data_IF_675106928402
#
_entry.id   IF_675106928402
#
_cell.length_a   1.000
_cell.length_b   1.000
_cell.length_c   1.000
_cell.angle_alpha   90.00
_cell.angle_beta   90.00
_cell.angle_gamma   90.00
#
_symmetry.space_group_name_H-M   'P 1'
#
loop_
_entity.id
_entity.type
_entity.pdbx_description
1 polymer ?
#
# COMPACT_ATOMS: atom_id res chain seq x y z
N UNK A 1 0.00 -67.00 -20.03
CA UNK A 1 -0.73 -64.88 -19.89
C UNK A 1 -1.31 -64.96 -19.12
N UNK A 2 -1.83 -64.94 -17.85
CA UNK A 2 -2.57 -64.74 -16.79
C UNK A 2 -3.28 -63.29 -17.18
N UNK A 3 -4.73 -63.06 -17.07
CA UNK A 3 -5.45 -62.28 -16.95
C UNK A 3 -5.45 -61.30 -15.72
N UNK A 4 -5.11 -60.19 -15.82
CA UNK A 4 -4.91 -59.04 -14.54
C UNK A 4 -6.44 -58.95 -14.14
N UNK A 5 -7.14 -60.05 -13.27
CA UNK A 5 -8.93 -60.01 -12.59
C UNK A 5 -8.70 -58.44 -11.59
N UNK A 6 -9.26 -57.38 -12.39
CA UNK A 6 -9.15 -55.87 -11.78
C UNK A 6 -10.34 -55.56 -11.19
N UNK A 7 -11.15 -57.06 -11.10
CA UNK A 7 -12.30 -57.13 -9.83
C UNK A 7 -12.19 -57.41 -8.78
N UNK A 8 -10.69 -56.93 -8.25
CA UNK A 8 -11.20 -58.37 -6.77
C UNK A 8 -10.38 -56.91 -5.83
N UNK A 9 -10.23 -55.71 -5.87
CA UNK A 9 -10.12 -55.12 -4.86
C UNK A 9 -11.17 -54.27 -4.56
N UNK A 10 -11.60 -54.57 -2.94
CA UNK A 10 -13.11 -53.90 -2.50
C UNK A 10 -11.95 -53.03 -1.01
N UNK A 11 -11.67 -52.29 -0.95
CA UNK A 11 -10.59 -52.32 0.03
C UNK A 11 -9.62 -51.05 -0.40
N UNK A 12 -10.12 -49.71 -0.16
CA UNK A 12 -9.95 -48.58 -0.14
C UNK A 12 -9.84 -48.14 -2.09
N UNK A 13 -10.80 -47.31 -2.15
CA UNK A 13 -11.01 -46.50 -3.40
C UNK A 13 -9.44 -45.93 -3.75
N UNK A 14 -8.54 -46.06 -5.00
CA UNK A 14 -6.99 -45.84 -4.92
C UNK A 14 -7.48 -44.43 -5.42
N UNK A 15 -8.52 -43.84 -5.80
CA UNK A 15 -9.32 -42.36 -6.65
C UNK A 15 -9.24 -41.13 -5.01
N UNK A 16 -10.05 -41.32 -3.99
CA UNK A 16 -10.57 -40.50 -3.02
C UNK A 16 -9.00 -40.26 -2.50
N UNK A 17 -7.71 -41.08 -1.62
CA UNK A 17 -6.98 -41.08 -1.14
C UNK A 17 -5.73 -40.42 -2.53
N UNK A 18 -6.05 -40.60 -3.51
CA UNK A 18 -4.81 -39.74 -4.45
C UNK A 18 -5.47 -38.22 -4.85
N UNK A 19 -6.85 -37.99 -4.66
CA UNK A 19 -7.31 -36.54 -4.43
C UNK A 19 -7.14 -35.82 -3.72
N UNK A 20 -7.19 -36.38 -1.97
CA UNK A 20 -6.37 -36.06 -0.82
C UNK A 20 -5.03 -35.62 -1.02
N UNK A 21 -4.04 -36.62 -1.54
CA UNK A 21 -3.10 -36.08 -1.49
C UNK A 21 -2.82 -34.98 -2.45
N UNK A 22 -3.53 -35.00 -3.99
CA UNK A 22 -2.96 -34.15 -4.77
C UNK A 22 -3.41 -33.14 -4.20
N UNK A 23 -4.32 -32.44 -3.65
CA UNK A 23 -4.97 -31.19 -2.78
C UNK A 23 -3.79 -30.54 -1.72
N UNK A 24 -4.29 -31.92 -0.73
CA UNK A 24 -2.76 -31.14 0.48
C UNK A 24 -1.81 -30.57 -0.12
N UNK A 25 -1.33 -30.86 -1.35
CA UNK A 25 0.17 -30.72 -1.91
C UNK A 25 -0.17 -29.54 -2.78
N UNK A 26 -1.44 -29.16 -3.32
CA UNK A 26 -1.77 -28.64 -4.32
C UNK A 26 -1.30 -28.88 -5.80
N UNK A 27 -1.61 -29.81 -6.31
CA UNK A 27 -1.41 -30.31 -7.55
C UNK A 27 -2.44 -30.62 -7.85
N UNK A 28 -2.98 -29.07 -9.04
CA UNK A 28 -3.71 -28.73 -9.41
C UNK A 28 -4.36 -29.79 -10.74
N UNK A 29 -3.03 -30.12 -11.37
CA UNK A 29 -2.56 -30.83 -12.76
C UNK A 29 -3.33 -32.18 -12.38
N UNK A 30 -2.57 -32.63 -11.38
CA UNK A 30 -3.53 -33.72 -10.82
C UNK A 30 -4.87 -34.19 -10.48
N UNK A 31 -5.48 -32.82 -9.55
CA UNK A 31 -6.87 -33.17 -9.43
C UNK A 31 -7.64 -32.91 -10.52
N UNK A 32 -7.35 -31.90 -11.39
CA UNK A 32 -7.65 -32.02 -12.74
C UNK A 32 -7.81 -33.63 -13.49
N UNK A 33 -7.13 -33.95 -13.88
CA UNK A 33 -6.49 -35.55 -14.32
C UNK A 33 -7.69 -36.50 -14.20
N UNK A 34 -7.62 -36.37 -12.09
CA UNK A 34 -8.72 -37.07 -11.52
C UNK A 34 -9.99 -37.04 -11.60
N UNK A 35 -10.52 -36.14 -11.63
CA UNK A 35 -11.58 -35.34 -11.63
C UNK A 35 -12.10 -35.62 -13.35
N UNK A 36 -11.29 -35.42 -14.58
CA UNK A 36 -12.05 -36.36 -15.64
C UNK A 36 -11.67 -37.40 -15.53
N UNK A 37 -10.58 -38.08 -15.32
CA UNK A 37 -11.03 -39.67 -14.96
C UNK A 37 -12.20 -40.11 -14.31
N UNK A 38 -12.48 -39.21 -13.61
CA UNK A 38 -13.61 -39.70 -13.11
C UNK A 38 -15.21 -39.56 -13.01
N UNK A 39 -15.24 -38.21 -13.77
CA UNK A 39 -16.55 -37.82 -14.47
C UNK A 39 -17.04 -38.67 -15.84
N UNK A 40 -16.20 -39.68 -15.87
CA UNK A 40 -15.78 -40.33 -17.51
C UNK A 40 -16.22 -41.94 -16.78
N UNK A 41 -16.36 -41.95 -14.98
CA UNK A 41 -17.00 -43.54 -14.82
C UNK A 41 -18.08 -43.48 -14.34
N UNK A 42 -19.07 -41.92 -13.79
CA UNK A 42 -20.17 -41.89 -12.99
C UNK A 42 -21.45 -41.82 -14.32
N UNK A 43 -22.56 -42.94 -13.77
CA UNK A 43 -23.70 -43.04 -14.48
C UNK A 43 -24.27 -41.83 -14.25
N UNK A 44 -24.25 -40.45 -14.10
CA UNK A 44 -25.18 -39.44 -13.88
C UNK A 44 -25.39 -39.38 -12.70
N UNK A 45 -25.53 -40.05 -11.71
CA UNK A 45 -26.33 -39.72 -9.65
C UNK A 45 -25.66 -38.45 -9.52
N UNK A 46 -26.58 -37.82 -9.59
CA UNK A 46 -26.54 -35.99 -9.32
C UNK A 46 -26.85 -35.94 -8.18
N UNK A 47 -25.62 -36.75 -7.24
CA UNK A 47 -24.91 -35.80 -6.06
C UNK A 47 -23.46 -36.04 -5.87
N UNK A 48 -23.44 -34.25 -5.01
CA UNK A 48 -22.34 -34.08 -5.49
C UNK A 48 -21.04 -34.91 -4.95
N UNK A 49 -20.20 -34.81 -5.50
CA UNK A 49 -18.98 -36.22 -5.47
C UNK A 49 -18.09 -35.54 -4.23
N UNK A 50 -18.48 -36.41 -3.18
CA UNK A 50 -17.98 -36.05 -1.78
C UNK A 50 -16.37 -36.61 -1.80
N UNK A 51 -15.64 -37.07 -2.35
CA UNK A 51 -13.86 -36.98 -2.56
C UNK A 51 -13.60 -35.54 -3.64
N UNK A 52 -14.12 -35.17 -4.66
CA UNK A 52 -13.80 -33.79 -4.94
C UNK A 52 -14.44 -32.74 -3.78
N UNK A 53 -15.61 -32.95 -3.31
CA UNK A 53 -15.71 -31.80 -1.80
C UNK A 53 -14.84 -32.15 -1.30
N UNK A 54 -14.10 -33.51 -0.69
CA UNK A 54 -13.33 -33.11 0.42
C UNK A 54 -11.81 -32.70 -0.09
N UNK A 55 -11.60 -33.06 -1.00
CA UNK A 55 -10.46 -32.50 -2.03
C UNK A 55 -10.53 -30.94 -2.01
N UNK A 56 -11.54 -30.55 -2.10
CA UNK A 56 -11.85 -29.15 -2.23
C UNK A 56 -11.89 -28.47 -0.88
N UNK A 57 -12.19 -28.85 0.27
CA UNK A 57 -12.28 -28.28 1.14
C UNK A 57 -10.91 -28.53 1.67
N UNK A 58 -9.81 -29.04 1.46
CA UNK A 58 -8.56 -29.74 1.82
C UNK A 58 -7.68 -28.65 0.88
N UNK A 59 -7.72 -28.34 -0.06
CA UNK A 59 -7.37 -27.48 -1.07
C UNK A 59 -7.48 -25.72 -0.71
N UNK A 60 -8.68 -25.86 0.02
CA UNK A 60 -9.23 -24.38 0.40
C UNK A 60 -8.58 -24.14 1.64
N UNK A 61 -8.63 -25.47 2.67
CA UNK A 61 -7.84 -24.96 4.06
C UNK A 61 -5.72 -24.29 3.99
N UNK A 62 -5.44 -25.28 3.04
CA UNK A 62 -4.27 -25.26 2.71
C UNK A 62 -3.76 -23.86 1.63
N UNK A 63 -4.85 -23.07 1.44
CA UNK A 63 -4.50 -22.02 0.46
C UNK A 63 -4.24 -22.50 -1.51
N UNK A 64 -3.97 -23.66 -1.41
CA UNK A 64 -3.65 -23.96 -2.74
C UNK A 64 -4.27 -23.29 -3.89
N UNK A 65 -4.23 -22.35 -4.19
CA UNK A 65 -4.96 -21.45 -4.95
C UNK A 65 -5.39 -21.83 -6.33
N UNK A 66 -4.57 -22.35 -7.01
CA UNK A 66 -4.87 -23.80 -7.95
C UNK A 66 -5.17 -24.50 -7.79
N UNK A 67 -5.22 -25.10 -6.66
CA UNK A 67 -6.46 -26.32 -6.81
C UNK A 67 -7.38 -25.88 -6.33
N UNK A 68 -7.95 -24.33 -5.49
CA UNK A 68 -9.27 -24.32 -5.21
C UNK A 68 -9.76 -23.58 -6.42
N UNK A 69 -9.11 -22.93 -8.08
CA UNK A 69 -9.71 -23.04 -9.11
C UNK A 69 -9.81 -23.89 -9.91
N UNK A 70 -9.19 -25.04 -9.63
CA UNK A 70 -9.33 -25.90 -10.35
C UNK A 70 -11.19 -27.24 -9.73
N UNK A 71 -11.12 -27.04 -8.54
CA UNK A 71 -12.20 -27.77 -8.00
C UNK A 71 -13.10 -27.05 -7.82
N UNK A 72 -13.46 -26.06 -7.20
CA UNK A 72 -14.32 -25.38 -6.57
C UNK A 72 -15.18 -24.29 -7.15
N UNK A 73 -16.04 -24.95 -8.27
CA UNK A 73 -17.16 -24.56 -8.91
C UNK A 73 -18.30 -23.42 -7.82
N UNK A 74 -18.73 -22.37 -8.69
CA UNK A 74 -20.05 -21.81 -7.92
C UNK A 74 -21.12 -22.82 -7.35
N UNK A 75 -21.26 -23.74 -7.71
CA UNK A 75 -22.25 -25.01 -7.35
C UNK A 75 -21.82 -25.47 -6.35
N UNK A 76 -20.57 -26.09 -6.73
CA UNK A 76 -19.75 -26.69 -5.40
C UNK A 76 -19.49 -26.01 -4.51
N UNK A 77 -19.41 -24.54 -4.29
CA UNK A 77 -18.99 -23.71 -3.11
C UNK A 77 -20.38 -23.57 -2.35
N UNK A 78 -21.61 -23.50 -3.43
CA UNK A 78 -22.92 -23.47 -2.95
C UNK A 78 -23.22 -24.65 -2.07
N UNK A 79 -22.59 -25.74 -2.35
CA UNK A 79 -23.14 -27.32 -1.84
C UNK A 79 -22.03 -27.39 -0.19
N UNK A 80 -20.97 -26.89 -0.71
CA UNK A 80 -19.99 -27.05 0.99
C UNK A 80 -20.29 -26.31 1.72
N UNK A 81 -21.06 -25.08 1.49
CA UNK A 81 -21.40 -24.05 2.16
C UNK A 81 -22.91 -24.69 3.11
N UNK A 82 -23.49 -25.29 2.41
CA UNK A 82 -25.03 -26.04 2.38
C UNK A 82 -24.58 -27.19 3.31
N UNK A 83 -23.54 -27.63 3.57
CA UNK A 83 -23.10 -29.09 4.42
C UNK A 83 -22.41 -28.81 5.78
N UNK A 84 -22.63 -27.15 6.11
CA UNK A 84 -22.11 -26.65 6.98
C UNK A 84 -20.23 -26.96 7.68
N UNK A 85 -19.63 -27.01 6.31
CA UNK A 85 -18.17 -26.61 6.19
C UNK A 85 -17.35 -25.08 6.61
N UNK A 86 -16.49 -25.48 7.53
CA UNK A 86 -16.00 -23.96 8.23
C UNK A 86 -15.13 -24.18 7.17
N UNK A 87 -14.53 -23.07 6.24
CA UNK A 87 -13.83 -22.62 5.89
C UNK A 87 -12.59 -21.62 6.82
N UNK A 88 -12.91 -21.83 7.96
CA UNK A 88 -12.09 -20.32 8.65
C UNK A 88 -11.31 -21.69 10.24
N UNK A 89 -10.75 -22.91 9.62
CA UNK A 89 -9.88 -24.07 9.95
C UNK A 89 -8.44 -23.07 10.07
N UNK A 90 -7.97 -22.91 11.35
CA UNK A 90 -6.19 -22.15 11.51
C UNK A 90 -5.19 -22.79 11.06
N UNK A 91 -3.87 -22.91 10.76
CA UNK A 91 -2.87 -23.18 10.66
C UNK A 91 -2.06 -22.90 12.69
N UNK A 92 -0.69 -23.51 12.08
CA UNK A 92 0.45 -23.64 13.43
C UNK A 92 0.25 -21.97 14.26
N UNK A 93 -0.25 -21.14 13.31
CA UNK A 93 0.08 -19.66 13.76
C UNK A 93 -1.31 -18.95 14.04
N UNK A 94 -2.40 -19.60 13.81
CA UNK A 94 -3.71 -19.21 13.55
C UNK A 94 -4.20 -18.56 12.74
N UNK A 95 -3.57 -18.77 11.45
CA UNK A 95 -4.11 -17.96 10.09
C UNK A 95 -5.22 -18.87 9.72
N UNK A 96 -6.45 -18.43 9.23
CA UNK A 96 -7.53 -18.83 8.84
C UNK A 96 -6.55 -18.79 7.12
N UNK A 97 -7.26 -19.58 6.05
CA UNK A 97 -7.04 -19.71 4.63
C UNK A 97 -6.99 -18.78 4.35
N UNK A 98 -8.40 -17.52 4.66
CA UNK A 98 -7.96 -16.02 4.25
C UNK A 98 -6.81 -15.10 3.99
N UNK A 99 -6.33 -15.53 5.74
CA UNK A 99 -5.02 -14.56 6.22
C UNK A 99 -3.97 -15.68 4.93
N UNK A 100 -4.25 -16.59 4.84
CA UNK A 100 -2.86 -17.31 3.69
C UNK A 100 -3.39 -16.55 2.34
N UNK A 101 -4.39 -16.74 1.68
CA UNK A 101 -4.87 -16.25 0.60
C UNK A 101 -4.72 -14.68 0.69
N UNK A 102 -4.74 -13.53 1.73
CA UNK A 102 -4.37 -12.45 1.82
C UNK A 102 -3.35 -12.37 1.56
N UNK A 103 -2.50 -13.09 2.29
CA UNK A 103 -0.51 -13.15 2.19
C UNK A 103 0.13 -13.53 0.88
N UNK A 104 -0.50 -14.30 0.28
CA UNK A 104 -0.14 -14.60 -1.05
C UNK A 104 -0.83 -13.38 -2.55
N UNK A 105 -1.32 -12.71 -2.19
CA UNK A 105 -1.92 -11.97 -3.28
C UNK A 105 -3.28 -12.64 -3.99
N UNK A 106 -3.82 -14.08 -3.23
CA UNK A 106 -4.67 -14.20 -4.35
C UNK A 106 -6.16 -14.02 -4.56
N UNK A 107 -6.21 -13.37 -5.41
CA UNK A 107 -7.67 -12.88 -5.41
C UNK A 107 -9.21 -13.88 -5.72
N UNK A 108 -8.83 -14.98 -6.40
CA UNK A 108 -9.62 -15.73 -6.95
C UNK A 108 -9.76 -16.49 -5.95
N UNK A 109 -9.14 -16.75 -4.65
CA UNK A 109 -8.84 -17.90 -3.82
C UNK A 109 -9.79 -17.17 -2.98
N UNK A 110 -9.37 -15.63 -2.61
CA UNK A 110 -10.76 -14.56 -1.35
C UNK A 110 -11.78 -14.50 -1.82
N UNK A 111 -12.08 -14.61 -3.42
CA UNK A 111 -13.22 -14.38 -3.87
C UNK A 111 -13.90 -15.63 -3.34
N UNK A 112 -13.54 -17.09 -4.23
CA UNK A 112 -13.79 -18.00 -3.32
C UNK A 112 -13.93 -18.38 -1.96
N UNK A 113 -12.97 -17.72 -0.87
CA UNK A 113 -13.48 -18.15 0.30
C UNK A 113 -14.57 -16.99 1.20
N UNK A 114 -14.65 -15.95 0.66
CA UNK A 114 -15.81 -14.87 0.61
C UNK A 114 -17.21 -15.61 0.30
N UNK A 115 -17.18 -16.57 -1.16
CA UNK A 115 -18.21 -17.02 -1.01
C UNK A 115 -18.72 -18.33 -0.37
N UNK A 116 -17.88 -19.01 0.07
CA UNK A 116 -17.61 -19.93 1.07
C UNK A 116 -18.47 -19.38 2.46
N UNK A 117 -18.33 -18.35 2.69
CA UNK A 117 -18.63 -17.61 3.89
C UNK A 117 -17.28 -17.50 5.18
N UNK A 118 -16.24 -17.40 4.68
CA UNK A 118 -15.29 -17.02 5.51
C UNK A 118 -15.16 -15.96 6.51
N UNK A 119 -14.74 -16.09 7.35
CA UNK A 119 -15.13 -15.26 8.31
C UNK A 119 -13.57 -14.08 8.09
N UNK A 120 -13.65 -12.83 7.51
CA UNK A 120 -13.01 -12.08 7.30
C UNK A 120 -12.54 -10.75 8.82
N UNK A 121 -12.79 -11.50 9.87
CA UNK A 121 -12.65 -10.62 11.23
C UNK A 121 -11.79 -11.58 12.40
N UNK A 122 -11.84 -12.71 12.11
CA UNK A 122 -10.73 -13.74 12.66
C UNK A 122 -9.33 -13.20 13.04
N UNK A 123 -8.93 -13.26 14.10
CA UNK A 123 -7.47 -13.09 14.37
C UNK A 123 -6.10 -14.61 14.51
N UNK A 124 -5.17 -14.17 13.67
CA UNK A 124 -4.30 -14.89 13.53
C UNK A 124 -3.83 -14.84 15.16
N UNK A 125 -2.20 -15.65 15.63
CA UNK A 125 -0.89 -15.72 16.54
C UNK A 125 -0.75 -13.89 16.56
N UNK A 126 -0.51 -12.69 15.37
CA UNK A 126 -0.07 -11.89 15.63
C UNK A 126 -1.25 -10.58 16.19
N UNK A 127 -2.07 -10.88 16.35
CA UNK A 127 -3.21 -10.79 16.80
C UNK A 127 -3.79 -9.77 15.19
N UNK A 128 -4.00 -10.20 14.30
CA UNK A 128 -4.10 -9.70 12.81
C UNK A 128 -5.23 -9.97 12.18
N UNK A 129 -6.32 -8.94 11.69
CA UNK A 129 -7.14 -9.89 11.28
C UNK A 129 -6.84 -10.02 9.57
N UNK A 130 -7.36 -10.80 8.35
CA UNK A 130 -7.10 -11.07 6.83
C UNK A 130 -6.82 -9.67 6.76
N UNK A 131 -7.59 -8.36 7.05
CA UNK A 131 -7.47 -7.07 6.50
C UNK A 131 -6.28 -6.28 7.15
N UNK A 132 -6.15 -6.89 8.16
CA UNK A 132 -4.79 -6.02 8.91
C UNK A 132 -3.51 -6.32 7.92
N UNK A 133 -4.03 -7.41 7.89
CA UNK A 133 -2.51 -8.70 7.21
C UNK A 133 -2.31 -7.85 5.81
N UNK A 134 -3.64 -7.55 4.66
CA UNK A 134 -3.82 -7.58 2.96
C UNK A 134 -2.74 -6.22 3.37
N UNK A 135 -3.34 -4.87 4.47
CA UNK A 135 -2.87 -3.55 4.56
C UNK A 135 -1.37 -3.74 4.75
N UNK A 136 -1.10 -4.28 5.83
CA UNK A 136 0.44 -4.52 5.68
C UNK A 136 1.30 -5.29 5.13
N UNK A 137 1.41 -6.24 4.28
CA UNK A 137 1.53 -6.71 3.18
C UNK A 137 2.22 -6.22 1.60
N UNK A 138 0.57 -5.09 1.81
CA UNK A 138 0.72 -4.53 0.59
C UNK A 138 1.36 -2.81 0.89
N UNK A 139 1.97 -2.34 2.29
CA UNK A 139 2.59 -1.74 2.63
C UNK A 139 4.53 -1.73 2.40
N UNK A 140 4.39 -3.13 3.09
CA UNK A 140 6.29 -3.05 3.21
C UNK A 140 6.62 -2.85 1.90
N UNK A 141 7.26 -2.08 1.46
CA UNK A 141 7.87 -1.96 0.36
C UNK A 141 9.43 -2.79 0.08
N UNK A 142 9.30 -4.27 0.49
CA UNK A 142 10.44 -4.97 -0.15
C UNK A 142 10.27 -5.01 -1.35
N UNK A 143 11.53 -4.27 -2.16
CA UNK A 143 11.82 -4.58 -3.69
C UNK A 143 11.99 -5.74 -4.36
N UNK A 144 11.84 -6.67 -3.33
CA UNK A 144 11.95 -8.19 -3.83
C UNK A 144 10.29 -8.75 -4.07
N UNK A 145 9.40 -8.16 -3.19
CA UNK A 145 8.06 -8.77 -3.64
C UNK A 145 6.98 -7.38 -4.78
N UNK A 146 7.84 -6.95 -5.60
CA UNK A 146 7.12 -6.85 -7.00
C UNK A 146 6.72 -7.63 -7.76
N UNK A 147 6.87 -8.88 -7.17
CA UNK A 147 6.63 -10.28 -7.98
C UNK A 147 5.40 -10.18 -7.73
N UNK A 148 3.81 -10.01 -8.45
CA UNK A 148 2.70 -10.67 -8.50
C UNK A 148 1.84 -10.69 -7.20
N UNK A 149 1.90 -10.00 -6.28
CA UNK A 149 0.57 -9.84 -5.55
C UNK A 149 0.11 -8.74 -5.24
N UNK A 150 -1.22 -8.62 -5.88
CA UNK A 150 -1.89 -7.37 -6.11
C UNK A 150 -2.85 -6.95 -5.05
N UNK A 151 -2.04 -6.61 -3.78
CA UNK A 151 -2.60 -6.31 -2.36
C UNK A 151 -3.67 -4.87 -2.62
N UNK A 152 -3.18 -4.57 -3.83
CA UNK A 152 -4.42 -3.15 -3.65
C UNK A 152 -5.72 -3.87 -4.15
N UNK A 153 -5.46 -5.29 -5.14
CA UNK A 153 -6.87 -5.39 -5.51
C UNK A 153 -7.50 -6.65 -4.25
N UNK A 154 -6.24 -7.06 -3.16
CA UNK A 154 -6.79 -7.84 -2.12
C UNK A 154 -7.78 -6.68 -1.20
N UNK A 155 -7.21 -5.80 -1.04
CA UNK A 155 -8.08 -4.55 -0.12
C UNK A 155 -8.86 -4.11 -0.71
N UNK A 156 -9.00 -4.14 -1.74
CA UNK A 156 -10.68 -3.59 -2.58
C UNK A 156 -11.36 -4.96 -2.03
N UNK A 157 -11.07 -6.04 -2.43
CA UNK A 157 -12.27 -7.17 -2.82
C UNK A 157 -12.19 -7.00 -0.81
N UNK A 158 -11.34 -6.89 -0.39
CA UNK A 158 -11.92 -6.60 1.66
C UNK A 158 -12.94 -5.80 2.13
N UNK A 159 -12.15 -4.57 1.32
CA UNK A 159 -13.41 -3.28 1.56
C UNK A 159 -14.83 -3.69 0.25
N UNK A 160 -14.88 -4.50 -0.34
CA UNK A 160 -16.27 -5.22 -0.82
C UNK A 160 -16.97 -5.97 -0.35
N UNK A 161 -16.73 -6.56 0.99
CA UNK A 161 -16.74 -7.54 2.06
C UNK A 161 -17.64 -6.98 3.09
N UNK A 162 -17.00 -5.98 3.15
CA UNK A 162 -17.73 -5.57 4.54
C UNK A 162 -16.96 -6.19 5.54
N UNK A 163 -15.45 -5.97 5.76
CA UNK A 163 -14.20 -6.66 6.33
C UNK A 163 -14.14 -5.76 7.54
N UNK A 164 -14.11 -6.22 8.97
CA UNK A 164 -13.91 -5.22 9.89
C UNK A 164 -13.06 -3.93 9.90
N UNK A 165 -12.56 -3.03 9.18
CA UNK A 165 -11.71 -2.34 8.91
C UNK A 165 -10.83 -1.85 10.60
N UNK A 166 -12.28 -1.02 11.15
CA UNK A 166 -12.29 -0.53 12.37
C UNK A 166 -11.38 -1.38 13.49
N UNK A 167 -11.44 -2.72 13.55
CA UNK A 167 -10.66 -3.28 14.18
C UNK A 167 -9.40 -3.89 13.56
N UNK A 168 -8.76 -4.12 15.04
CA UNK A 168 -6.81 -3.90 14.62
C UNK A 168 -6.53 -4.91 14.57
N UNK A 169 -4.98 -4.47 14.07
CA UNK A 169 -3.75 -5.66 14.70
C UNK A 169 -3.81 -5.76 16.46
N UNK A 170 -2.27 -6.59 16.60
CA UNK A 170 -2.12 -6.40 17.94
C UNK A 170 -1.59 -4.66 18.29
N UNK A 171 -1.71 -4.14 19.52
CA UNK A 171 -1.60 -2.91 20.22
C UNK A 171 -2.87 -1.90 19.34
N UNK A 172 -3.80 -2.11 18.97
CA UNK A 172 -4.96 -1.18 18.30
C UNK A 172 -4.84 -0.76 17.21
N UNK A 173 -3.54 -1.24 15.92
CA UNK A 173 -3.29 -0.66 15.12
C UNK A 173 -4.56 -1.00 13.78
N UNK A 174 -5.36 0.36 13.46
CA UNK A 174 -6.13 0.01 12.31
C UNK A 174 -5.59 -0.17 10.95
N UNK A 175 -6.46 -0.76 9.83
CA UNK A 175 -5.97 -0.40 9.02
C UNK A 175 -5.01 0.07 7.88
N UNK A 176 -5.71 1.33 8.68
CA UNK A 176 -4.99 2.58 7.39
C UNK A 176 -3.79 2.92 8.29
N UNK A 177 -3.60 2.20 9.67
CA UNK A 177 -1.97 2.67 10.33
C UNK A 177 -0.47 2.18 9.08
N UNK A 178 -1.36 0.74 9.05
CA UNK A 178 0.06 0.21 7.98
C UNK A 178 0.39 0.84 6.62
N UNK A 179 -0.91 1.56 6.19
CA UNK A 179 -0.97 2.19 4.89
C UNK A 179 -0.29 3.49 4.82
N UNK A 180 0.80 3.97 5.80
CA UNK A 180 1.29 5.37 5.10
C UNK A 180 2.20 5.70 4.45
N UNK A 181 2.67 4.46 3.49
CA UNK A 181 3.73 4.51 2.56
C UNK A 181 3.34 4.14 1.24
N UNK A 182 1.87 3.14 1.40
CA UNK A 182 0.88 2.59 -0.03
C UNK A 182 -0.02 4.24 -0.22
N UNK A 183 0.17 5.26 -0.84
CA UNK A 183 -0.45 6.16 -1.26
C UNK A 183 -2.07 5.40 -1.54
N UNK A 184 -2.46 4.62 -2.79
CA UNK A 184 -3.29 3.85 -3.21
C UNK A 184 -4.02 2.88 -2.39
N UNK A 185 -3.81 2.34 -1.63
CA UNK A 185 -4.38 1.82 -0.10
C UNK A 185 -4.69 2.88 0.63
N UNK A 186 -4.06 4.00 1.15
CA UNK A 186 -4.39 5.14 2.30
C UNK A 186 -5.84 5.97 1.34
N UNK A 187 -5.45 6.10 -0.04
CA UNK A 187 -6.51 6.74 -0.24
C UNK A 187 -7.61 6.16 -0.86
N UNK A 188 -7.93 4.56 -0.97
CA UNK A 188 -8.89 3.65 -1.26
C UNK A 188 -9.69 3.60 0.35
N UNK A 189 -8.79 3.16 1.32
CA UNK A 189 -9.20 3.42 2.66
C UNK A 189 -10.16 4.33 2.98
N UNK A 190 -9.38 5.87 3.21
CA UNK A 190 -10.07 6.96 3.40
C UNK A 190 -11.19 7.32 2.26
N UNK A 191 -12.04 7.16 1.27
CA UNK A 191 -12.28 7.45 0.65
C UNK A 191 -13.87 6.46 0.53
N UNK A 192 -13.53 5.94 1.34
CA UNK A 192 -14.80 4.94 2.21
C UNK A 192 -15.13 5.16 3.90
N UNK A 193 -13.87 5.37 4.04
CA UNK A 193 -14.11 5.49 5.64
C UNK A 193 -13.12 6.12 6.14
N UNK A 194 -12.72 7.67 5.81
CA UNK A 194 -12.55 8.84 6.64
C UNK A 194 -12.01 9.04 7.93
N UNK A 195 -13.26 8.73 8.56
CA UNK A 195 -13.20 7.98 10.37
C UNK A 195 -12.11 7.47 10.09
N UNK A 196 -11.55 6.38 9.95
CA UNK A 196 -10.00 5.81 10.25
C UNK A 196 -9.05 6.88 10.16
N UNK A 197 -8.91 8.12 9.85
CA UNK A 197 -7.99 8.86 10.18
C UNK A 197 -7.46 9.36 11.81
N UNK A 198 -8.99 9.13 12.36
CA UNK A 198 -9.30 9.33 13.99
C UNK A 198 -9.34 8.48 15.17
N UNK A 199 -8.94 6.95 14.25
CA UNK A 199 -8.79 5.77 15.56
C UNK A 199 -7.73 6.13 15.74
N UNK A 200 -7.21 5.83 16.97
CA UNK A 200 -6.23 5.38 17.83
C UNK A 200 -5.65 4.39 18.36
N UNK A 201 -4.73 3.61 18.32
CA UNK A 201 -4.11 2.40 18.74
C UNK A 201 -3.73 2.73 20.25
N UNK A 202 -3.55 1.93 20.32
CA UNK A 202 -3.13 1.36 22.18
C UNK A 202 -1.80 2.89 22.58
N UNK A 203 -1.40 3.57 21.63
CA UNK A 203 -0.19 4.15 22.09
C UNK A 203 -0.90 5.54 22.17
N UNK A 204 -2.23 5.65 21.91
CA UNK A 204 -2.62 7.17 21.44
C UNK A 204 -2.27 7.50 20.45
N UNK A 205 -1.87 6.84 19.45
CA UNK A 205 -1.76 7.07 17.79
C UNK A 205 -2.71 7.30 17.26
N UNK A 206 -2.83 8.25 16.06
CA UNK A 206 -3.64 7.78 14.50
C UNK A 206 -2.83 7.41 13.52
N UNK A 207 -2.89 7.22 12.54
CA UNK A 207 -2.74 7.02 11.48
C UNK A 207 -1.74 8.26 11.04
N UNK A 208 -2.25 9.24 11.51
CA UNK A 208 -1.49 10.57 10.90
C UNK A 208 0.38 10.76 11.48
N UNK A 209 0.99 10.52 10.54
CA UNK A 209 2.41 10.70 10.91
C UNK A 209 2.68 12.14 10.51
N UNK A 210 3.35 12.15 11.66
CA UNK A 210 3.96 13.76 12.14
C UNK A 210 5.12 14.38 10.90
N UNK A 211 5.11 15.28 9.93
CA UNK A 211 6.17 15.86 9.11
C UNK A 211 7.24 15.58 10.19
N UNK A 212 8.63 14.48 9.10
CA UNK A 212 9.76 14.65 9.78
C UNK A 212 9.79 13.47 10.04
N UNK A 213 8.98 12.36 10.47
CA UNK A 213 9.40 11.29 11.10
C UNK A 213 9.97 10.55 9.86
N UNK A 214 9.28 10.46 8.26
CA UNK A 214 9.42 9.39 7.46
C UNK A 214 10.58 9.54 6.25
N UNK A 215 11.20 8.54 6.34
CA UNK A 215 11.94 9.02 4.61
C UNK A 215 11.80 9.94 3.83
N UNK A 216 12.66 10.35 3.74
CA UNK A 216 12.46 11.76 2.90
C UNK A 216 11.68 12.92 3.43
N UNK A 217 11.13 12.69 4.55
CA UNK A 217 10.26 14.33 5.50
C UNK A 217 11.25 14.68 6.39
N UNK A 218 10.89 16.48 6.05
CA UNK A 218 11.79 17.40 7.47
C UNK A 218 10.72 18.27 8.11
N UNK A 219 10.82 18.36 9.54
CA UNK A 219 9.68 18.86 9.82
C UNK A 219 10.44 19.68 10.96
N UNK A 220 10.18 20.84 11.87
CA UNK A 220 10.32 21.32 12.89
C UNK A 220 8.66 21.42 13.71
N UNK A 221 8.99 20.42 14.87
CA UNK A 221 7.46 20.31 15.61
C UNK A 221 7.57 21.64 16.80
N UNK A 222 6.08 21.92 17.15
CA UNK A 222 5.77 23.00 18.02
C UNK A 222 5.50 22.72 19.62
N UNK A 223 5.45 21.40 19.76
CA UNK A 223 5.28 20.52 21.05
C UNK A 223 6.61 21.24 21.92
N UNK A 224 7.69 20.70 21.41
CA UNK A 224 8.98 20.50 21.86
C UNK A 224 10.59 21.30 21.54
N UNK A 225 10.34 21.94 20.22
CA UNK A 225 10.72 22.64 19.51
C UNK A 225 12.30 21.67 18.45
N UNK A 226 11.50 20.57 18.57
CA UNK A 226 12.63 19.83 17.97
C UNK A 226 12.79 19.82 16.34
N UNK A 227 13.52 19.36 15.59
CA UNK A 227 13.48 19.01 14.24
C UNK A 227 13.87 17.72 13.93
N UNK A 228 13.26 17.14 13.44
CA UNK A 228 12.90 15.62 12.82
C UNK A 228 13.61 15.97 11.22
N UNK A 229 14.28 14.53 10.88
CA UNK A 229 14.68 14.78 9.64
C UNK A 229 14.66 13.01 9.70
N UNK A 230 13.54 12.73 8.83
CA UNK A 230 13.81 10.93 8.45
C UNK A 230 13.81 10.11 10.08
N UNK A 231 13.02 11.07 10.74
CA UNK A 231 13.64 9.76 12.07
C UNK A 231 12.76 10.42 13.14
N UNK A 232 11.90 9.63 14.05
CA UNK A 232 11.04 9.54 15.18
C UNK A 232 11.84 10.48 16.28
N UNK A 233 12.74 10.57 16.74
CA UNK A 233 13.46 11.15 17.55
C UNK A 233 13.71 12.42 17.79
N UNK A 234 14.28 13.16 16.53
CA UNK A 234 14.21 14.49 16.49
C UNK A 234 15.32 15.03 16.95
N UNK A 235 15.92 16.47 17.04
CA UNK A 235 17.03 16.85 17.96
C UNK A 235 16.50 18.41 18.45
N UNK A 236 17.32 18.91 19.15
CA UNK A 236 17.06 20.27 19.54
C UNK A 236 17.40 21.08 18.29
N UNK A 237 16.67 21.78 18.20
CA UNK A 237 16.74 23.22 17.01
C UNK A 237 16.55 24.50 17.16
N UNK A 238 15.05 24.22 17.51
CA UNK A 238 14.13 25.88 17.97
C UNK A 238 13.51 25.79 19.16
N UNK A 239 12.78 26.31 19.02
CA UNK A 239 12.15 27.26 20.50
C UNK A 239 10.41 26.67 20.20
N UNK A 240 9.65 26.13 21.03
CA UNK A 240 8.04 25.28 21.30
C UNK A 240 7.43 26.48 20.35
N UNK A 241 6.45 26.44 19.49
CA UNK A 241 5.40 27.11 19.33
C UNK A 241 4.19 27.95 20.26
N UNK A 242 3.32 28.60 19.99
CA UNK A 242 2.43 28.87 20.75
C UNK A 242 0.89 29.87 20.06
N UNK A 243 0.24 30.33 20.38
CA UNK A 243 -0.91 31.27 19.94
C UNK A 243 -0.38 32.01 19.71
N UNK A 244 -0.14 33.33 18.27
CA UNK A 244 0.38 34.38 17.97
C UNK A 244 1.56 34.08 17.10
N UNK A 245 2.25 32.52 17.05
CA UNK A 245 3.44 32.77 16.53
C UNK A 245 3.18 32.62 15.24
N UNK A 246 4.08 33.10 14.13
CA UNK A 246 3.51 32.46 12.72
C UNK A 246 5.05 31.72 12.43
N UNK A 247 4.84 30.54 11.96
CA UNK A 247 6.09 29.84 11.55
C UNK A 247 6.20 30.17 10.10
N UNK A 248 7.24 29.83 9.35
CA UNK A 248 7.84 30.07 8.77
C UNK A 248 8.62 28.92 7.95
N UNK A 249 9.04 28.49 6.93
CA UNK A 249 9.99 27.10 6.31
C UNK A 249 10.53 27.86 5.03
N UNK A 250 11.44 27.70 4.59
CA UNK A 250 12.53 27.42 3.07
C UNK A 250 13.07 26.81 3.20
N UNK A 251 13.73 27.04 1.53
CA UNK A 251 14.61 26.10 1.19
C UNK A 251 15.25 26.78 0.03
N UNK A 252 16.37 26.66 -0.08
CA UNK A 252 17.96 26.92 -0.93
C UNK A 252 17.58 26.05 -1.62
N UNK A 253 17.14 26.17 -3.26
CA UNK A 253 17.67 25.19 -4.54
C UNK A 253 18.97 25.65 -4.77
N UNK A 254 19.89 26.63 -4.27
CA UNK A 254 21.13 26.26 -5.22
C UNK A 254 22.33 25.37 -4.27
N UNK A 255 21.79 25.55 -2.33
CA UNK A 255 22.74 24.79 -1.92
C UNK A 255 22.38 23.57 -1.35
N UNK A 256 20.84 22.96 -1.75
CA UNK A 256 19.82 22.01 -1.05
C UNK A 256 19.94 22.14 0.47
N UNK A 257 19.58 23.09 0.86
CA UNK A 257 19.61 23.23 2.42
C UNK A 257 18.01 23.91 2.50
N UNK A 258 17.07 23.12 3.63
CA UNK A 258 15.99 23.91 4.40
C UNK A 258 16.41 24.55 5.73
N UNK A 259 15.55 25.67 6.08
CA UNK A 259 15.47 25.93 7.23
C UNK A 259 14.23 26.63 7.82
N UNK A 260 13.93 26.47 9.01
CA UNK A 260 12.72 27.02 9.96
C UNK A 260 12.89 28.13 10.80
N UNK A 261 11.53 29.32 10.59
CA UNK A 261 12.00 30.68 11.15
C UNK A 261 10.73 30.48 12.25
N UNK A 262 10.94 31.37 13.16
CA UNK A 262 9.19 32.12 14.22
C UNK A 262 9.73 32.95 14.15
N UNK A 263 8.03 34.40 13.87
CA UNK A 263 8.27 35.48 14.08
C UNK A 263 9.21 36.11 12.96
N UNK A 264 9.92 35.57 11.75
CA UNK A 264 10.96 36.16 11.65
C UNK A 264 12.47 35.72 11.45
N UNK A 265 12.41 34.79 13.24
CA UNK A 265 13.92 34.67 13.53
C UNK A 265 14.28 33.51 13.24
N UNK A 266 15.14 33.06 11.81
CA UNK A 266 15.64 31.67 11.35
C UNK A 266 16.72 31.25 12.33
N UNK A 267 16.18 29.94 12.24
CA UNK A 267 17.14 28.63 13.25
C UNK A 267 18.34 28.32 12.71
N UNK A 268 18.39 29.00 11.42
CA UNK A 268 19.40 28.16 10.98
C UNK A 268 19.17 26.75 9.52
N UNK A 269 20.08 25.93 9.03
CA UNK A 269 20.33 25.15 8.31
C UNK A 269 19.52 23.53 9.53
N UNK A 270 18.38 23.31 8.39
CA UNK A 270 17.78 22.48 8.97
C UNK A 270 18.12 20.94 8.52
N UNK A 271 18.15 20.60 7.41
CA UNK A 271 18.33 19.74 6.44
C UNK A 271 19.06 20.37 5.21
N UNK A 272 19.97 19.34 5.08
CA UNK A 272 21.19 19.52 3.91
C UNK A 272 21.00 18.44 2.60
N UNK A 273 21.07 18.77 1.29
CA UNK A 273 21.28 17.87 0.51
C UNK A 273 20.01 17.38 -0.14
N UNK A 274 18.68 17.99 0.32
CA UNK A 274 18.07 17.82 -0.70
C UNK A 274 17.65 17.59 -2.12
N UNK A 275 16.65 16.73 -2.57
CA UNK A 275 16.81 16.30 -3.74
C UNK A 275 15.21 16.29 -4.51
N UNK A 276 15.25 16.27 -5.56
CA UNK A 276 13.86 16.06 -6.36
C UNK A 276 13.02 16.80 -6.39
N UNK A 277 11.76 16.26 -6.52
CA UNK A 277 10.18 17.33 -6.04
C UNK A 277 9.82 17.71 -4.67
N UNK A 278 9.96 18.77 -4.01
CA UNK A 278 9.73 18.76 -2.89
C UNK A 278 7.93 19.13 -2.77
N UNK A 279 7.47 18.96 -1.75
CA UNK A 279 6.16 19.42 -1.24
C UNK A 279 6.15 20.06 -0.02
N UNK A 280 5.39 21.54 0.21
CA UNK A 280 4.88 21.90 1.68
C UNK A 280 4.26 21.48 2.30
N UNK A 281 4.35 21.11 4.03
CA UNK A 281 3.27 19.94 3.96
C UNK A 281 3.08 20.68 5.61
N UNK A 282 2.55 20.25 6.12
CA UNK A 282 1.99 20.84 7.84
C UNK A 282 0.75 19.75 8.26
N UNK A 283 1.62 18.89 9.51
CA UNK A 283 0.52 18.03 10.22
C UNK A 283 0.16 18.59 11.25
N UNK A 284 -1.07 17.98 11.99
CA UNK A 284 -1.40 18.18 13.40
C UNK A 284 -1.90 17.16 14.16
N UNK A 285 -1.41 16.62 15.23
CA UNK A 285 -2.33 15.57 16.28
C UNK A 285 -3.34 15.69 16.64
N UNK A 286 -3.69 16.74 17.10
CA UNK A 286 -4.78 16.80 17.52
C UNK A 286 -6.67 17.65 16.82
N UNK A 287 -7.17 17.18 17.08
CA UNK A 287 -8.46 18.23 16.42
C UNK A 287 -8.06 19.19 17.20
N UNK A 288 -8.42 20.12 16.69
CA UNK A 288 -8.52 21.67 16.93
C UNK A 288 -9.63 22.50 16.88
N UNK A 289 -10.72 22.44 17.77
CA UNK A 289 -12.08 23.23 17.96
C UNK A 289 -11.37 24.34 18.02
N UNK A 290 -12.22 25.60 16.50
CA UNK A 290 -12.32 27.03 16.59
C UNK A 290 -11.06 27.51 16.24
N UNK A 291 -9.86 26.92 15.63
CA UNK A 291 -8.65 26.76 15.16
C UNK A 291 -9.18 27.02 14.09
N UNK A 292 -8.05 28.10 13.06
CA UNK A 292 -7.83 27.79 11.72
C UNK A 292 -6.19 28.30 11.51
N UNK A 293 -5.84 27.38 10.12
CA UNK A 293 -4.16 27.29 10.04
C UNK A 293 -4.57 27.98 8.66
N UNK A 294 -3.74 28.99 8.41
CA UNK A 294 -3.06 29.69 7.04
C UNK A 294 -2.13 28.98 6.40
N UNK A 295 -1.98 28.74 5.80
CA UNK A 295 -0.53 27.98 4.95
C UNK A 295 -0.20 28.65 3.78
N UNK A 296 0.66 29.71 3.26
CA UNK A 296 0.94 30.50 2.62
C UNK A 296 2.55 30.19 2.15
N UNK A 297 2.19 29.25 0.93
CA UNK A 297 3.24 28.78 -0.09
C UNK A 297 3.31 29.70 -1.35
N UNK A 298 2.53 30.85 -1.71
CA UNK A 298 2.48 31.18 -2.57
C UNK A 298 2.50 32.60 -1.92
N UNK A 299 3.65 33.56 -2.83
CA UNK A 299 4.02 35.04 -2.46
C UNK A 299 2.32 36.07 -1.78
N UNK A 300 2.14 36.87 -1.16
CA UNK A 300 3.52 37.40 -1.27
C UNK A 300 3.86 36.84 0.78
N UNK A 301 5.24 36.29 1.49
CA UNK A 301 5.30 35.71 2.65
C UNK A 301 5.47 36.75 3.52
N UNK A 302 4.89 36.17 4.72
CA UNK A 302 5.22 37.18 5.60
C UNK A 302 6.58 37.58 6.13
N UNK A 303 7.00 36.89 6.18
CA UNK A 303 8.67 37.42 6.11
C UNK A 303 9.38 37.40 5.02
N UNK A 304 10.35 38.03 4.98
CA UNK A 304 11.37 38.48 4.01
C UNK A 304 12.37 37.68 3.67
N UNK A 305 12.42 36.42 3.04
CA UNK A 305 13.62 35.89 2.25
C UNK A 305 15.04 35.74 2.83
N UNK A 306 15.63 35.04 4.63
CA UNK A 306 16.57 35.62 5.11
C UNK A 306 17.69 35.38 4.41
N UNK A 307 17.65 34.06 3.21
CA UNK A 307 18.91 33.95 2.27
C UNK A 307 18.74 34.95 1.22
N UNK A 308 17.71 36.01 1.30
CA UNK A 308 17.72 36.62 0.33
C UNK A 308 16.67 38.20 0.67
N UNK A 309 17.19 38.88 1.49
CA UNK A 309 16.84 40.11 1.86
C UNK A 309 16.61 41.00 1.26
N UNK A 310 15.89 41.69 1.37
CA UNK A 310 15.39 42.75 0.04
C UNK A 310 15.89 43.92 0.09
N UNK A 311 17.00 44.24 0.57
CA UNK A 311 18.01 45.26 0.63
C UNK A 311 18.52 45.21 -0.25
N UNK A 312 19.15 44.05 -0.81
CA UNK A 312 19.63 44.24 -2.10
C UNK A 312 19.33 44.79 -3.55
N UNK A 313 18.10 45.49 -3.17
CA UNK A 313 17.91 45.92 -4.66
C UNK A 313 17.90 47.65 -4.56
N UNK A 314 18.39 48.50 -3.74
CA UNK A 314 18.21 49.30 -3.71
C UNK A 314 20.11 50.42 -3.81
N UNK A 315 20.79 50.57 -5.24
CA UNK A 315 21.63 51.09 -5.39
C UNK A 315 21.59 51.32 -7.48
N UNK A 316 21.32 52.74 -7.49
CA UNK A 316 20.99 53.20 -8.62
C UNK A 316 22.36 53.37 -9.80
N UNK A 317 22.53 52.56 -10.90
CA UNK A 317 23.53 52.66 -11.67
C UNK A 317 24.15 51.77 -11.84
N UNK A 318 24.64 50.77 -12.55
CA UNK A 318 25.93 50.35 -13.38
C UNK A 318 24.80 49.35 -14.79
N UNK A 319 24.76 49.87 -16.18
CA UNK A 319 25.18 48.81 -17.15
C UNK A 319 26.34 48.30 -16.99
N UNK A 320 26.18 46.68 -17.52
CA UNK A 320 27.46 45.96 -17.64
C UNK A 320 26.72 45.73 -18.63
N UNK A 321 27.27 45.53 -19.86
CA UNK A 321 26.60 44.64 -20.67
C UNK A 321 26.76 43.31 -21.11
N UNK A 322 25.85 42.74 -21.99
CA UNK A 322 25.77 41.72 -22.29
C UNK A 322 27.39 40.68 -23.01
N UNK A 323 27.92 39.93 -23.32
CA UNK A 323 28.97 38.90 -23.25
C UNK A 323 29.19 37.58 -22.86
N UNK A 324 28.45 37.37 -23.99
CA UNK A 324 28.73 35.32 -24.73
C UNK A 324 28.08 35.46 -26.42
N UNK A 325 29.89 35.39 -26.47
CA UNK A 325 29.82 35.60 -27.90
C UNK A 325 29.03 34.47 -28.77
N UNK A 326 28.25 34.08 -29.79
CA UNK A 326 28.33 33.35 -30.56
C UNK A 326 29.19 33.13 -31.00
N UNK A 327 29.77 30.84 -31.49
CA UNK A 327 29.91 30.55 -32.05
C UNK A 327 29.51 29.73 -33.25
N UNK A 328 30.15 29.76 -34.51
CA UNK A 328 28.85 29.49 -35.75
C UNK A 328 29.55 28.57 -36.65
N UNK A 329 28.95 27.46 -37.13
CA UNK A 329 29.25 26.44 -37.67
C UNK A 329 30.52 25.70 -37.47
N UNK A 330 31.05 24.41 -38.86
CA UNK A 330 30.38 24.13 -39.81
C UNK A 330 30.63 22.56 -39.32
N UNK A 331 29.34 20.85 -39.48
CA UNK A 331 28.23 21.23 -40.31
C UNK A 331 28.51 19.51 -41.02
N UNK A 332 26.64 19.78 -41.93
CA UNK A 332 26.66 18.60 -42.72
C UNK A 332 26.16 16.93 -42.09
N UNK A 333 25.42 16.14 -42.12
CA UNK A 333 24.21 17.08 -43.02
C UNK A 333 23.04 15.78 -43.43
N UNK A 334 21.88 16.04 -44.25
CA UNK A 334 21.11 15.16 -45.12
C UNK A 334 19.85 14.42 -44.05
N UNK A 335 18.88 15.23 -43.96
CA UNK A 335 17.13 14.35 -44.49
C UNK A 335 16.69 13.63 -43.54
N UNK A 336 15.47 12.99 -43.50
CA UNK A 336 14.51 13.33 -44.09
C UNK A 336 13.16 14.30 -43.33
N UNK A 337 12.41 15.11 -43.95
CA UNK A 337 11.30 15.49 -44.03
C UNK A 337 10.17 14.09 -43.48
N UNK A 338 9.26 14.27 -42.44
CA UNK A 338 7.86 13.90 -42.76
C UNK A 338 6.49 14.82 -41.85
N UNK A 339 6.19 15.84 -42.01
CA UNK A 339 5.44 16.97 -41.52
C UNK A 339 4.37 16.35 -39.83
N UNK A 340 4.44 18.05 -39.22
CA UNK A 340 3.21 18.14 -38.72
C UNK A 340 3.07 17.56 -37.23
N UNK A 341 2.76 18.60 -36.58
CA UNK A 341 2.03 19.91 -36.07
C UNK A 341 2.03 20.88 -35.05
N UNK A 342 2.31 22.05 -34.86
CA UNK A 342 2.51 22.78 -34.42
C UNK A 342 2.97 22.94 -32.77
N UNK A 343 4.22 23.13 -32.43
CA UNK A 343 4.56 23.92 -31.44
C UNK A 343 4.90 25.10 -31.25
N UNK A 344 3.88 25.47 -29.67
CA UNK A 344 5.00 26.61 -29.22
C UNK A 344 5.36 26.28 -27.61
N UNK A 345 6.17 25.48 -28.10
CA UNK A 345 7.46 25.73 -26.90
C UNK A 345 7.66 26.97 -26.52
N UNK A 346 7.18 27.47 -25.63
CA UNK A 346 7.67 28.26 -24.47
C UNK A 346 8.53 28.03 -23.68
N UNK A 347 10.09 27.81 -23.88
CA UNK A 347 10.90 27.33 -22.84
C UNK A 347 10.90 28.39 -21.72
N UNK A 348 9.76 28.10 -21.00
CA UNK A 348 9.54 29.09 -19.25
C UNK A 348 10.31 27.95 -18.74
N UNK A 349 11.27 28.21 -18.78
CA UNK A 349 12.60 27.26 -18.12
C UNK A 349 13.20 28.43 -16.91
N UNK A 350 11.87 29.39 -16.44
CA UNK A 350 11.91 30.56 -15.26
C UNK A 350 11.59 30.84 -14.05
N UNK A 351 12.17 29.26 -13.27
CA UNK A 351 11.36 28.99 -11.85
C UNK A 351 12.49 29.80 -11.00
N UNK A 352 11.73 30.65 -10.70
CA UNK A 352 11.79 32.15 -9.87
C UNK A 352 11.17 31.82 -8.97
N UNK A 353 11.65 31.72 -7.36
CA UNK A 353 11.41 32.34 -6.24
C UNK A 353 10.98 33.38 -5.75
#
# INVERSE_FOLDING_TARGET
>A
MGELDLAKRKDAQPTQKAFELAATNGHARVLRVLKEAHEEREDSSGDTDTFTTAASVIAVQKGHSAAVNELVTPELAEAIRAQGFSCDETDEGDNTPLHIATQHGKLSTIDTLIKLGADGNKYNEEEETPFYHASRNGSVNTVRSACYSDHIGVVKCLLEFDANHTIAGSQGWTVLHPSYDNKAIAEMLLDKHPDLLHLKNNYESTAIVMVGWDCGSWGHHGDDGRLFVEDGRGRPYGKTFGVGDTIGCGVDFDTGNAYFARNGENFGVAASGLKGKLYPAVSFRTIMVDCSVTATFTGPFRFPNPLFPEDAAQSPGQEKKSGLKEDRGVGSGILSDEEKESGSDSDDSTWRW
#
